data_IF_321617032785
#
_entry.id   IF_321617032785
#
_cell.length_a   1.000
_cell.length_b   1.000
_cell.length_c   1.000
_cell.angle_alpha   90.00
_cell.angle_beta   90.00
_cell.angle_gamma   90.00
#
_symmetry.space_group_name_H-M   'P 1'
#
loop_
_entity.id
_entity.type
_entity.pdbx_description
1 polymer ?
#
# COMPACT_ATOMS: atom_id res chain seq x y z
N UNK A 1 -7.12 -13.94 0.27
CA UNK A 1 -6.12 -13.81 0.32
C UNK A 1 -5.76 -12.92 -0.88
N UNK A 2 -5.38 -11.67 -1.23
CA UNK A 2 -5.31 -10.88 -2.51
C UNK A 2 -3.75 -11.38 -2.31
N UNK A 3 -3.02 -12.44 -2.89
CA UNK A 3 -2.07 -12.02 -3.81
C UNK A 3 -2.00 -10.31 -4.33
N UNK A 4 -1.00 -9.59 -4.46
CA UNK A 4 -0.48 -8.50 -5.36
C UNK A 4 -0.36 -9.71 -6.36
N UNK A 5 -0.96 -10.15 -6.90
CA UNK A 5 -0.36 -10.62 -8.23
C UNK A 5 -0.16 -9.68 -9.05
N UNK A 6 1.20 -8.66 -9.57
CA UNK A 6 1.42 -8.27 -10.00
C UNK A 6 1.53 -9.36 -11.15
N UNK A 7 1.06 -9.06 -12.31
CA UNK A 7 0.82 -9.63 -13.49
C UNK A 7 2.19 -9.36 -14.21
N UNK A 8 3.31 -9.60 -14.35
CA UNK A 8 4.48 -9.29 -15.35
C UNK A 8 3.87 -9.27 -16.61
N UNK A 9 4.09 -8.18 -17.19
CA UNK A 9 3.85 -8.46 -18.62
C UNK A 9 5.15 -9.13 -19.62
N UNK A 10 4.50 -10.17 -19.86
CA UNK A 10 4.90 -10.94 -20.61
C UNK A 10 6.31 -10.78 -21.51
N UNK A 11 7.41 -11.16 -20.95
CA UNK A 11 8.94 -10.52 -22.33
C UNK A 11 8.84 -12.12 -22.55
N UNK A 12 8.67 -11.68 -23.78
CA UNK A 12 9.32 -12.30 -24.98
C UNK A 12 10.37 -12.10 -25.26
N UNK A 13 11.17 -13.00 -25.51
CA UNK A 13 12.56 -13.04 -25.24
C UNK A 13 13.52 -12.39 -26.08
N UNK A 14 14.73 -11.97 -26.33
CA UNK A 14 15.64 -12.56 -27.48
C UNK A 14 16.78 -12.03 -27.34
N UNK A 15 17.54 -12.86 -27.43
CA UNK A 15 19.13 -13.42 -27.76
C UNK A 15 20.55 -12.79 -27.05
N UNK A 16 20.72 -13.40 -26.19
CA UNK A 16 22.53 -12.59 -26.56
C UNK A 16 23.58 -12.39 -27.12
N UNK A 17 24.46 -11.46 -27.13
CA UNK A 17 25.60 -12.13 -27.23
C UNK A 17 26.81 -10.58 -26.64
N UNK A 18 28.17 -10.57 -26.85
CA UNK A 18 29.42 -10.26 -26.43
C UNK A 18 29.71 -9.54 -25.21
N UNK A 19 30.74 -10.23 -24.69
CA UNK A 19 32.11 -10.08 -24.30
C UNK A 19 32.67 -8.58 -24.43
N UNK A 20 33.28 -8.01 -23.69
CA UNK A 20 34.39 -7.16 -23.63
C UNK A 20 34.76 -6.23 -22.25
N UNK A 21 36.04 -6.68 -21.93
CA UNK A 21 37.03 -6.62 -20.90
C UNK A 21 37.47 -5.28 -20.39
N UNK A 22 38.70 -5.61 -19.38
CA UNK A 22 39.67 -4.59 -18.71
C UNK A 22 39.59 -3.46 -17.77
N UNK A 23 39.87 -3.07 -16.81
CA UNK A 23 40.65 -2.46 -15.98
C UNK A 23 40.46 -1.11 -15.19
N UNK A 24 40.36 -1.26 -13.93
CA UNK A 24 40.99 -0.04 -13.11
C UNK A 24 41.17 1.53 -13.11
N UNK A 25 40.94 2.49 -12.14
CA UNK A 25 41.51 2.75 -11.05
C UNK A 25 40.81 4.11 -10.70
N UNK A 26 40.86 4.28 -8.80
CA UNK A 26 41.25 5.70 -8.29
C UNK A 26 40.58 6.51 -7.93
N UNK A 27 40.01 6.79 -6.73
CA UNK A 27 40.49 7.74 -6.09
C UNK A 27 38.77 7.68 -4.42
N UNK A 28 39.46 7.86 -3.04
CA UNK A 28 38.69 8.17 -2.08
C UNK A 28 38.12 9.71 -1.93
N UNK A 29 36.95 9.61 -2.08
CA UNK A 29 36.75 11.67 -1.47
C UNK A 29 35.77 11.15 -0.49
N UNK A 30 36.40 11.68 0.97
CA UNK A 30 36.33 12.58 2.24
C UNK A 30 34.57 12.18 2.68
N UNK A 31 34.66 11.21 3.25
CA UNK A 31 33.10 11.14 4.45
C UNK A 31 32.93 12.05 4.80
N UNK A 32 31.72 13.58 4.32
CA UNK A 32 31.31 14.34 4.93
C UNK A 32 30.19 13.74 5.88
N UNK A 33 29.85 12.85 7.25
CA UNK A 33 29.07 12.54 8.02
C UNK A 33 28.53 13.78 8.41
N UNK A 34 27.39 14.25 7.36
CA UNK A 34 26.45 15.38 8.26
C UNK A 34 25.42 15.03 9.71
N UNK A 35 25.97 14.83 10.70
CA UNK A 35 25.60 14.60 11.73
C UNK A 35 24.24 15.50 12.10
N UNK A 36 23.21 14.80 11.30
CA UNK A 36 21.67 14.98 11.22
C UNK A 36 21.15 14.33 12.81
N UNK A 37 21.28 15.73 13.55
CA UNK A 37 20.97 15.73 14.81
C UNK A 37 18.71 14.98 14.80
N UNK A 38 19.14 13.76 15.44
CA UNK A 38 18.21 12.88 15.44
C UNK A 38 16.83 13.59 16.20
N UNK A 39 16.24 14.66 15.56
CA UNK A 39 14.84 15.27 16.11
C UNK A 39 14.09 14.39 15.72
N UNK A 40 13.04 13.70 16.65
CA UNK A 40 12.97 12.54 16.41
C UNK A 40 11.82 12.70 14.79
N UNK A 41 12.35 11.91 13.88
CA UNK A 41 11.46 11.72 12.91
C UNK A 41 10.02 11.85 12.74
N UNK A 42 8.98 12.44 12.55
CA UNK A 42 7.85 12.31 12.59
C UNK A 42 7.38 11.25 11.51
N UNK A 43 6.47 10.32 12.08
CA UNK A 43 6.53 9.17 10.85
C UNK A 43 5.48 9.96 9.88
N UNK A 44 6.19 9.38 8.78
CA UNK A 44 5.07 10.12 7.43
C UNK A 44 4.04 9.44 7.40
N UNK A 45 2.63 9.56 7.19
CA UNK A 45 1.88 8.70 6.60
C UNK A 45 1.21 9.26 5.26
N UNK A 46 1.03 8.20 4.77
CA UNK A 46 0.86 8.43 3.24
C UNK A 46 -0.45 7.15 3.06
N UNK A 47 -1.13 7.85 2.25
CA UNK A 47 -2.67 6.86 1.59
C UNK A 47 -2.27 6.95 -0.30
N UNK A 48 -2.98 5.67 -0.10
CA UNK A 48 -3.08 5.00 -1.93
C UNK A 48 -4.53 4.47 -2.00
N UNK A 49 -4.99 4.73 -3.05
CA UNK A 49 -5.57 4.17 -3.90
C UNK A 49 -5.77 3.50 -5.22
N UNK A 50 -6.08 2.63 -5.61
CA UNK A 50 -6.08 1.58 -6.72
C UNK A 50 -7.26 0.63 -6.79
N UNK A 51 -7.55 0.86 -8.35
CA UNK A 51 -8.58 -0.06 -8.51
C UNK A 51 -7.95 -2.31 -9.11
N UNK A 52 -8.75 -2.65 -8.57
CA UNK A 52 -8.87 -4.22 -8.64
C UNK A 52 -10.02 -5.19 -9.42
N UNK A 53 -9.35 -5.83 -9.66
CA UNK A 53 -10.67 -7.38 -10.11
C UNK A 53 -10.75 -8.58 -9.22
N UNK A 54 -12.22 -9.10 -8.69
CA UNK A 54 -11.87 -10.06 -8.00
C UNK A 54 -11.52 -11.33 -8.71
N UNK A 55 -11.15 -12.44 -8.27
CA UNK A 55 -10.39 -13.46 -9.02
C UNK A 55 -11.80 -14.04 -9.89
N UNK A 56 -13.17 -14.21 -9.33
CA UNK A 56 -14.40 -14.65 -9.66
C UNK A 56 -15.31 -13.92 -10.81
N UNK A 57 -14.63 -12.78 -10.74
CA UNK A 57 -15.27 -11.84 -11.82
C UNK A 57 -14.08 -11.67 -13.23
N UNK A 58 -12.82 -12.40 -13.17
CA UNK A 58 -11.90 -12.70 -14.02
C UNK A 58 -12.45 -13.70 -15.57
N UNK A 59 -13.50 -14.81 -15.31
CA UNK A 59 -13.96 -15.76 -16.50
C UNK A 59 -15.23 -15.11 -16.81
N UNK A 60 -16.01 -13.91 -16.31
CA UNK A 60 -16.93 -13.38 -16.80
C UNK A 60 -16.75 -12.56 -17.99
N UNK A 61 -15.67 -12.46 -18.62
CA UNK A 61 -15.36 -11.80 -20.35
C UNK A 61 -16.30 -12.36 -21.46
N UNK A 62 -17.42 -12.90 -20.99
CA UNK A 62 -18.05 -13.74 -22.06
C UNK A 62 -19.22 -13.16 -23.10
N UNK A 63 -19.62 -11.93 -22.44
CA UNK A 63 -20.64 -10.99 -22.85
C UNK A 63 -20.49 -9.38 -22.66
N UNK A 64 -18.84 -8.60 -22.52
CA UNK A 64 -19.06 -7.48 -23.10
C UNK A 64 -19.55 -6.16 -21.98
N UNK A 65 -20.38 -6.57 -20.73
CA UNK A 65 -20.25 -6.00 -20.04
C UNK A 65 -18.93 -5.68 -19.27
N UNK A 66 -19.41 -4.00 -18.76
CA UNK A 66 -17.65 -3.48 -18.01
C UNK A 66 -17.24 -4.09 -16.77
N UNK A 67 -16.30 -5.30 -16.67
CA UNK A 67 -15.96 -5.42 -15.30
C UNK A 67 -15.70 -4.51 -14.15
N UNK A 68 -16.75 -4.89 -13.11
CA UNK A 68 -17.10 -3.85 -11.61
C UNK A 68 -15.79 -3.91 -11.19
N UNK A 69 -14.69 -2.99 -11.32
CA UNK A 69 -13.86 -2.59 -10.37
C UNK A 69 -13.98 -2.37 -9.19
N UNK A 70 -13.30 -3.46 -8.20
CA UNK A 70 -13.10 -2.82 -6.80
C UNK A 70 -12.08 -1.50 -6.78
N UNK A 71 -12.37 -1.30 -5.93
CA UNK A 71 -11.21 -0.30 -5.13
C UNK A 71 -10.47 -0.91 -3.92
N UNK A 72 -9.17 -0.88 -3.97
CA UNK A 72 -8.43 -1.07 -3.19
C UNK A 72 -7.67 0.34 -2.18
N UNK A 73 -7.77 0.53 -1.52
CA UNK A 73 -7.16 1.53 -0.16
C UNK A 73 -6.09 1.24 0.85
N UNK A 74 -4.95 2.09 1.21
CA UNK A 74 -4.35 1.43 2.06
C UNK A 74 -3.40 3.01 2.18
N UNK A 75 -3.42 2.52 3.80
CA UNK A 75 -2.51 4.35 4.67
C UNK A 75 -1.33 3.30 5.21
N UNK A 76 0.00 3.79 5.07
CA UNK A 76 0.85 3.75 5.11
C UNK A 76 1.44 4.31 6.39
N UNK A 77 1.75 3.87 7.72
CA UNK A 77 2.24 4.40 9.01
C UNK A 77 4.29 4.19 8.82
N UNK A 78 4.75 5.20 8.29
CA UNK A 78 5.76 5.06 7.63
C UNK A 78 6.10 4.30 6.30
N UNK A 79 6.47 3.00 6.72
CA UNK A 79 6.76 1.99 6.13
C UNK A 79 5.94 0.57 5.40
N UNK A 80 5.17 0.66 6.30
CA UNK A 80 4.24 -0.40 6.87
C UNK A 80 3.18 0.27 6.71
N UNK A 81 1.94 -0.80 6.02
CA UNK A 81 0.47 -0.49 6.17
C UNK A 81 0.06 -0.55 7.33
N UNK A 82 -0.89 0.36 8.10
CA UNK A 82 -1.64 0.81 8.93
C UNK A 82 -2.90 0.10 8.99
N UNK A 83 -3.77 0.48 7.85
CA UNK A 83 -5.31 0.30 7.64
C UNK A 83 -5.21 0.27 6.14
N UNK A 84 -5.73 -0.83 5.69
CA UNK A 84 -6.87 -0.86 4.55
C UNK A 84 -8.07 -1.52 4.33
N UNK A 85 -8.83 -0.28 3.29
CA UNK A 85 -9.96 -0.72 2.42
C UNK A 85 -10.22 -1.59 1.39
N UNK A 86 -11.23 -2.70 1.35
CA UNK A 86 -11.29 -2.90 0.09
C UNK A 86 -13.19 -2.94 -0.35
N UNK A 87 -12.91 -1.81 -0.95
CA UNK A 87 -14.66 -1.81 -1.45
C UNK A 87 -14.90 -2.54 -3.05
N UNK A 88 -16.16 -3.05 -3.05
CA UNK A 88 -16.81 -4.16 -3.89
C UNK A 88 -18.14 -3.44 -4.56
N UNK A 89 -18.62 -3.26 -5.68
CA UNK A 89 -20.42 -2.94 -5.61
C UNK A 89 -21.10 -4.25 -5.09
N UNK A 90 -20.37 -5.01 -5.17
CA UNK A 90 -21.48 -6.16 -4.96
C UNK A 90 -21.51 -7.22 -3.29
N UNK A 91 -20.41 -6.32 -2.53
CA UNK A 91 -20.00 -6.68 -0.85
C UNK A 91 -20.21 -5.78 -0.17
N UNK A 92 -20.09 -5.71 1.33
CA UNK A 92 -19.73 -5.26 1.94
C UNK A 92 -18.45 -4.80 1.90
N UNK A 93 -17.85 -3.52 2.12
CA UNK A 93 -16.69 -3.32 2.19
C UNK A 93 -15.91 -3.77 3.18
N UNK A 94 -14.61 -4.28 2.98
CA UNK A 94 -13.85 -5.20 4.16
C UNK A 94 -12.70 -4.22 4.80
N UNK A 95 -13.08 -3.91 6.10
CA UNK A 95 -12.19 -3.07 6.79
C UNK A 95 -11.00 -3.50 7.30
N UNK A 96 -9.41 -3.26 7.34
CA UNK A 96 -8.88 -4.25 8.48
C UNK A 96 -7.72 -3.27 8.77
N UNK A 97 -7.66 -3.22 10.32
CA UNK A 97 -6.11 -2.50 10.81
C UNK A 97 -4.67 -3.31 11.59
N UNK A 98 -3.60 -2.79 11.38
CA UNK A 98 -2.57 -3.70 12.10
C UNK A 98 -2.71 -4.00 13.37
N UNK A 99 -1.93 -5.14 13.70
CA UNK A 99 -2.20 -6.43 14.51
C UNK A 99 -3.64 -6.77 14.54
N UNK A 100 -4.37 -6.44 14.08
CA UNK A 100 -5.51 -7.17 14.34
C UNK A 100 -5.67 -8.09 12.60
N UNK A 101 -5.67 -7.36 12.13
CA UNK A 101 -5.65 -8.35 10.50
C UNK A 101 -4.35 -8.80 9.83
N UNK A 102 -3.51 -8.91 10.54
CA UNK A 102 -2.49 -8.96 9.75
C UNK A 102 -2.01 -9.74 8.79
N UNK A 103 -2.64 -11.09 9.02
CA UNK A 103 -2.73 -12.26 7.99
C UNK A 103 -3.51 -11.82 6.58
N UNK A 104 -4.43 -11.05 6.61
CA UNK A 104 -5.48 -10.46 6.02
C UNK A 104 -4.85 -9.40 5.09
N UNK A 105 -4.11 -8.84 5.31
CA UNK A 105 -3.30 -7.19 5.04
C UNK A 105 -2.08 -7.25 4.08
N UNK A 106 -1.51 -6.59 2.83
CA UNK A 106 -0.44 -6.40 2.74
C UNK A 106 0.64 -6.59 3.49
N UNK A 107 1.57 -7.75 3.35
CA UNK A 107 2.78 -8.11 3.88
C UNK A 107 4.26 -6.89 3.24
N UNK A 108 3.67 -6.55 2.02
CA UNK A 108 4.81 -5.61 1.50
C UNK A 108 5.31 -4.17 2.32
N UNK A 109 6.25 -3.50 2.47
CA UNK A 109 6.61 -2.65 2.19
C UNK A 109 6.16 -1.54 1.48
N UNK A 110 6.24 0.17 2.09
CA UNK A 110 5.95 1.17 0.98
C UNK A 110 6.88 0.98 -0.80
N UNK A 111 8.07 0.68 -0.28
CA UNK A 111 8.83 0.76 -0.73
C UNK A 111 9.01 -0.71 -1.87
N UNK A 112 8.28 -1.55 -1.72
CA UNK A 112 8.42 -2.73 -2.27
C UNK A 112 6.70 -3.01 -3.38
N UNK A 113 6.27 -1.92 -2.74
CA UNK A 113 4.79 -2.01 -3.38
C UNK A 113 4.25 -1.59 -4.78
N UNK A 114 5.88 -0.94 -5.07
CA UNK A 114 5.91 0.21 -6.60
C UNK A 114 4.77 1.05 -6.38
N UNK A 115 3.40 1.23 -4.93
CA UNK A 115 2.50 2.20 -5.14
C UNK A 115 2.97 3.77 -5.50
N UNK A 116 4.34 4.17 -5.05
CA UNK A 116 4.67 5.83 -5.21
C UNK A 116 5.22 6.08 -6.29
N UNK A 117 5.44 4.91 -7.50
CA UNK A 117 5.83 5.35 -8.90
C UNK A 117 4.70 5.01 -9.68
N UNK A 118 3.45 4.84 -9.51
CA UNK A 118 2.46 4.67 -9.90
C UNK A 118 1.54 6.18 -9.59
N UNK A 119 1.48 6.57 -11.10
CA UNK A 119 0.96 7.99 -11.39
C UNK A 119 -0.62 7.99 -10.90
N UNK A 120 -0.95 9.04 -9.74
CA UNK A 120 -2.23 8.88 -10.22
C UNK A 120 -2.89 7.95 -8.21
N UNK A 121 -1.93 6.68 -7.88
CA UNK A 121 -2.02 6.18 -6.96
C UNK A 121 -2.34 6.98 -5.26
N UNK A 122 -1.58 7.67 -5.53
CA UNK A 122 -1.63 8.09 -3.94
C UNK A 122 -2.82 9.50 -3.80
N UNK A 123 -3.24 9.63 -2.73
CA UNK A 123 -4.59 10.14 -2.69
C UNK A 123 -4.14 11.12 -0.97
N UNK A 124 -5.08 11.92 -0.84
CA UNK A 124 -5.28 12.88 0.20
C UNK A 124 -5.54 12.02 1.70
N UNK A 125 -5.77 12.17 2.79
CA UNK A 125 -5.80 11.53 3.93
C UNK A 125 -7.28 11.72 3.98
N UNK A 126 -7.88 12.93 4.00
CA UNK A 126 -9.40 13.44 3.65
C UNK A 126 -10.20 12.65 2.78
N UNK A 127 -9.30 11.75 1.75
CA UNK A 127 -10.14 11.03 0.60
C UNK A 127 -10.03 9.41 1.44
N UNK A 128 -8.76 9.18 2.18
CA UNK A 128 -8.88 7.74 2.47
C UNK A 128 -9.96 7.79 4.01
N UNK A 129 -10.03 9.07 4.75
CA UNK A 129 -10.83 9.23 6.07
C UNK A 129 -12.11 9.14 5.36
N UNK A 130 -12.67 9.61 4.40
CA UNK A 130 -14.37 10.01 4.04
C UNK A 130 -14.38 8.18 3.46
N UNK A 131 -13.64 7.63 3.20
CA UNK A 131 -14.16 6.19 2.73
C UNK A 131 -14.13 5.25 4.36
N UNK A 132 -12.99 5.51 4.71
CA UNK A 132 -13.02 4.74 6.10
C UNK A 132 -14.10 5.26 6.86
N UNK A 133 -14.19 6.39 7.04
CA UNK A 133 -15.74 6.63 7.94
C UNK A 133 -17.12 6.11 7.44
N UNK A 134 -17.26 6.41 6.51
CA UNK A 134 -18.19 6.00 5.24
C UNK A 134 -19.14 3.91 5.41
N UNK A 135 -17.70 3.52 6.18
CA UNK A 135 -18.19 2.09 5.95
C UNK A 135 -17.61 1.79 7.32
N UNK A 136 -17.74 2.47 8.35
CA UNK A 136 -18.04 2.31 10.11
C UNK A 136 -16.24 1.89 10.52
N UNK A 137 -15.37 3.00 9.43
CA UNK A 137 -13.97 2.27 10.36
C UNK A 137 -14.00 2.84 12.07
N UNK A 138 -14.41 4.27 12.78
CA UNK A 138 -14.48 4.51 13.37
C UNK A 138 -14.79 3.60 14.21
N UNK A 139 -15.79 2.78 14.36
CA UNK A 139 -17.14 1.74 14.90
C UNK A 139 -15.95 0.10 14.97
N UNK A 140 -14.91 -0.03 13.87
CA UNK A 140 -14.12 -1.14 14.21
C UNK A 140 -13.02 -0.60 14.70
N UNK A 141 -12.59 0.41 14.65
CA UNK A 141 -11.15 0.60 15.51
C UNK A 141 -11.36 0.80 16.72
N UNK A 142 -12.65 1.58 17.48
CA UNK A 142 -12.92 1.21 18.99
C UNK A 142 -13.19 -0.31 19.36
N UNK A 143 -13.86 -1.01 18.52
CA UNK A 143 -13.66 -2.31 19.03
C UNK A 143 -12.47 -3.24 18.49
N UNK A 144 -11.28 -2.75 18.78
CA UNK A 144 -10.35 -3.52 18.27
C UNK A 144 -9.24 -2.46 18.97
N UNK A 145 -9.76 -1.32 19.73
CA UNK A 145 -8.42 -0.47 20.47
C UNK A 145 -7.09 -1.10 20.90
N UNK A 146 -7.09 -2.35 21.66
CA UNK A 146 -6.11 -2.89 22.52
C UNK A 146 -5.42 -3.29 21.58
N UNK A 147 -5.95 -3.86 20.31
CA UNK A 147 -4.99 -4.79 19.42
C UNK A 147 -3.96 -3.65 17.91
N UNK A 148 -4.87 -2.81 18.12
CA UNK A 148 -4.10 -2.00 17.12
C UNK A 148 -2.90 -1.54 17.03
N UNK A 149 -1.28 -2.08 16.52
CA UNK A 149 -0.23 -1.68 16.73
C UNK A 149 0.35 -0.44 15.99
N UNK A 150 -0.48 0.37 15.27
CA UNK A 150 0.06 1.43 14.95
C UNK A 150 -0.40 2.81 15.86
N UNK A 151 0.60 3.24 16.80
CA UNK A 151 0.25 4.26 17.61
C UNK A 151 -0.11 5.54 16.87
N UNK A 152 -0.15 5.51 15.47
CA UNK A 152 -0.80 6.87 14.78
C UNK A 152 -2.11 6.60 14.70
N UNK A 153 -2.67 5.74 14.37
CA UNK A 153 -4.00 4.95 14.28
C UNK A 153 -4.63 4.81 15.80
N UNK A 154 -3.95 4.44 16.77
CA UNK A 154 -4.36 4.96 18.05
C UNK A 154 -4.31 6.35 18.50
N UNK A 155 -3.81 7.09 18.17
CA UNK A 155 -3.36 8.79 18.34
C UNK A 155 -5.03 9.29 17.38
N UNK A 156 -5.12 9.03 16.02
CA UNK A 156 -6.25 9.15 15.38
C UNK A 156 -7.70 9.16 15.80
N UNK A 157 -7.64 8.20 16.56
CA UNK A 157 -8.82 7.60 17.55
C UNK A 157 -9.53 8.18 18.26
N UNK A 158 -8.39 9.00 19.09
CA UNK A 158 -8.62 10.22 19.90
C UNK A 158 -8.77 11.56 19.61
N UNK A 159 -8.58 11.95 17.95
CA UNK A 159 -9.28 13.03 17.42
C UNK A 159 -10.54 12.95 17.01
N UNK A 160 -11.37 11.73 16.35
CA UNK A 160 -12.29 11.71 16.07
C UNK A 160 -13.24 12.39 17.22
N UNK A 161 -13.17 13.17 18.09
CA UNK A 161 -14.17 13.16 18.62
C UNK A 161 -15.67 14.30 18.30
#
# INVERSE_FOLDING_TARGET
MFYLKVVPPSMTGSTSTASGSIRKSGQPATTAYSKKTSRGKATEQRYFRIPFIRGNDQNREINGEQKKKGWWYAHFDDKWIARQIEIDSNKEAVLLVAGVDDMNMCELSLDETDLTSKKGSEILESDFEQEWLKHGGREYLNSHYGQISSKYVVQLLQNYR
#
